data_IF_287254083751
#
_entry.id   IF_287254083751
#
_cell.length_a   1.000
_cell.length_b   1.000
_cell.length_c   1.000
_cell.angle_alpha   90.00
_cell.angle_beta   90.00
_cell.angle_gamma   90.00
#
_symmetry.space_group_name_H-M   'P 1'
#
loop_
_entity.id
_entity.type
_entity.pdbx_description
1 polymer ?
#
# COMPACT_ATOMS: atom_id res chain seq x y z
N UNK A 1 22.63 21.47 -31.35
CA UNK A 1 22.34 21.34 -29.62
C UNK A 1 22.40 20.16 -29.35
N UNK A 2 23.21 19.22 -29.05
CA UNK A 2 22.93 17.68 -28.69
C UNK A 2 22.60 17.49 -27.41
N UNK A 3 21.00 16.70 -27.23
CA UNK A 3 20.78 16.93 -26.13
C UNK A 3 21.21 15.31 -25.73
N UNK A 4 22.42 14.92 -25.53
CA UNK A 4 23.00 13.82 -25.26
C UNK A 4 23.95 13.83 -24.41
N UNK A 5 23.73 14.34 -23.23
CA UNK A 5 24.45 14.25 -21.73
C UNK A 5 23.34 13.09 -20.48
N UNK A 6 24.25 11.85 -20.35
CA UNK A 6 24.37 11.49 -19.32
C UNK A 6 22.67 10.86 -18.47
N UNK A 7 22.25 9.56 -18.71
CA UNK A 7 22.19 8.43 -17.98
C UNK A 7 23.00 7.33 -17.54
N UNK A 8 24.37 7.66 -17.46
CA UNK A 8 25.13 6.82 -16.92
C UNK A 8 25.97 6.97 -15.90
N UNK A 9 25.18 7.37 -14.42
CA UNK A 9 25.10 6.63 -13.17
C UNK A 9 24.91 5.09 -12.87
N UNK A 10 26.01 4.41 -12.79
CA UNK A 10 25.62 3.47 -12.50
C UNK A 10 24.60 2.66 -11.82
N UNK A 11 23.75 1.97 -11.60
CA UNK A 11 22.22 1.90 -11.11
C UNK A 11 23.22 0.45 -10.26
N UNK A 12 23.31 0.96 -9.00
CA UNK A 12 23.89 0.22 -7.53
C UNK A 12 23.35 -0.97 -7.92
N UNK A 13 23.94 -2.24 -8.23
CA UNK A 13 23.35 -3.72 -8.25
C UNK A 13 22.28 -3.88 -7.19
N UNK A 14 21.45 -4.07 -7.07
CA UNK A 14 20.28 -4.38 -5.56
C UNK A 14 21.10 -5.43 -5.27
N UNK A 15 21.50 -5.50 -3.96
CA UNK A 15 21.78 -6.15 -3.03
C UNK A 15 21.15 -7.25 -2.58
N UNK A 16 21.28 -8.71 -3.09
CA UNK A 16 19.98 -9.52 -2.72
C UNK A 16 19.40 -9.62 -1.64
N UNK A 17 18.28 -9.25 -1.62
CA UNK A 17 17.57 -8.65 -0.02
C UNK A 17 17.45 -10.41 0.40
N UNK A 18 18.34 -10.58 1.27
CA UNK A 18 17.85 -12.16 2.28
C UNK A 18 16.89 -11.53 3.31
N UNK A 19 16.34 -12.90 3.29
CA UNK A 19 14.92 -12.60 3.87
C UNK A 19 15.52 -12.35 5.60
N UNK A 20 15.06 -11.44 6.88
CA UNK A 20 15.14 -10.87 7.75
C UNK A 20 14.95 -13.06 8.78
N UNK A 21 15.32 -12.77 9.68
CA UNK A 21 15.34 -14.12 10.51
C UNK A 21 14.43 -13.66 10.97
N UNK A 22 13.71 -15.15 11.38
CA UNK A 22 12.19 -14.59 12.18
C UNK A 22 12.44 -14.22 13.48
N UNK A 23 11.33 -12.91 14.03
CA UNK A 23 11.25 -12.20 14.98
C UNK A 23 9.77 -11.71 15.07
N UNK A 24 9.37 -11.58 16.50
CA UNK A 24 8.17 -10.90 16.81
C UNK A 24 8.39 -9.36 16.13
N UNK A 25 7.26 -9.29 15.11
CA UNK A 25 6.82 -7.80 14.41
C UNK A 25 6.28 -6.72 15.47
N UNK A 26 6.57 -5.61 15.50
CA UNK A 26 5.76 -4.64 16.42
C UNK A 26 5.28 -3.38 15.17
N UNK A 27 4.40 -2.28 15.49
CA UNK A 27 3.66 -1.27 15.03
C UNK A 27 5.19 -0.69 14.39
N UNK A 28 6.05 -0.36 15.05
CA UNK A 28 7.44 0.43 14.86
C UNK A 28 7.91 0.18 13.61
N UNK A 29 8.05 -1.13 13.44
CA UNK A 29 8.67 -1.87 12.51
C UNK A 29 7.72 -1.15 10.69
N UNK A 30 6.40 -1.03 10.71
CA UNK A 30 5.30 -0.99 9.57
C UNK A 30 5.53 0.39 9.33
N UNK A 31 5.27 0.02 7.84
CA UNK A 31 4.88 1.28 7.08
C UNK A 31 3.55 0.99 6.00
N UNK A 32 3.09 1.62 6.30
CA UNK A 32 1.79 1.42 5.48
C UNK A 32 1.59 2.68 4.80
N UNK A 33 1.37 1.94 3.09
CA UNK A 33 1.14 2.78 1.74
C UNK A 33 0.43 2.72 0.81
N UNK A 34 -0.47 3.65 0.61
CA UNK A 34 -1.78 4.37 -0.10
C UNK A 34 -1.81 5.28 -1.13
N UNK A 35 -0.64 4.47 -2.53
CA UNK A 35 -0.83 5.37 -3.65
C UNK A 35 -2.33 5.94 -4.08
N UNK A 36 -2.61 7.13 -4.54
CA UNK A 36 -4.39 7.62 -4.08
C UNK A 36 -4.23 8.52 -5.31
N UNK A 37 -4.93 8.82 -6.23
CA UNK A 37 -5.61 9.87 -7.09
C UNK A 37 -7.19 9.88 -7.53
N UNK A 38 -7.65 10.86 -7.13
CA UNK A 38 -8.91 11.19 -7.51
C UNK A 38 -9.96 9.67 -6.42
N UNK A 39 -9.87 9.58 -5.28
CA UNK A 39 -10.54 8.52 -4.49
C UNK A 39 -11.38 9.30 -3.11
N UNK A 40 -12.09 10.43 -3.33
CA UNK A 40 -12.88 11.17 -2.17
C UNK A 40 -13.64 9.97 -1.70
N UNK A 41 -14.34 9.00 -2.39
CA UNK A 41 -15.39 8.06 -2.62
C UNK A 41 -15.64 7.14 -1.64
N UNK A 42 -13.76 6.55 -1.58
CA UNK A 42 -13.38 5.50 -0.65
C UNK A 42 -12.20 5.43 0.74
N UNK A 43 -11.56 7.01 0.15
CA UNK A 43 -9.97 6.84 1.15
C UNK A 43 -10.35 6.28 2.37
N UNK A 44 -11.61 7.36 2.96
CA UNK A 44 -11.92 7.33 4.36
C UNK A 44 -12.34 5.91 4.77
N UNK A 45 -13.32 5.49 4.15
CA UNK A 45 -13.21 3.93 4.52
C UNK A 45 -12.10 2.43 4.30
N UNK A 46 -11.20 3.24 3.49
CA UNK A 46 -10.45 2.25 2.78
C UNK A 46 -9.18 2.77 4.41
N UNK A 47 -8.70 3.51 4.84
CA UNK A 47 -7.60 4.26 5.68
C UNK A 47 -8.75 3.46 7.07
N UNK A 48 -9.77 3.96 7.74
CA UNK A 48 -10.50 3.17 8.74
C UNK A 48 -10.45 1.66 9.14
N UNK A 49 -10.79 1.14 8.01
CA UNK A 49 -10.42 -0.55 7.52
C UNK A 49 -9.22 -1.15 7.93
N UNK A 50 -7.99 -0.52 7.73
CA UNK A 50 -6.72 -1.10 7.76
C UNK A 50 -6.10 -0.27 9.03
N UNK A 51 -6.71 0.76 9.89
CA UNK A 51 -6.28 1.00 11.07
C UNK A 51 -7.51 0.48 12.50
N UNK A 52 -7.75 -0.81 11.91
CA UNK A 52 -8.82 -1.36 12.56
C UNK A 52 -8.49 -2.93 13.36
N UNK A 53 -8.78 -3.30 14.40
CA UNK A 53 -8.34 -3.94 15.40
C UNK A 53 -7.31 -4.21 16.17
N UNK A 54 -5.97 -3.97 15.47
CA UNK A 54 -4.33 -4.15 15.86
C UNK A 54 -3.72 -3.36 17.08
N UNK A 55 -3.97 -3.20 18.52
CA UNK A 55 -3.68 -1.86 19.19
C UNK A 55 -2.03 -1.68 18.74
N UNK A 56 -1.36 -2.53 18.16
CA UNK A 56 0.50 -1.94 17.40
C UNK A 56 -0.17 -1.02 16.16
N UNK A 57 -0.92 -1.02 15.71
CA UNK A 57 -1.42 0.04 14.49
C UNK A 57 -0.86 1.55 15.30
N UNK A 58 -1.40 1.59 16.37
CA UNK A 58 -1.23 3.05 16.96
C UNK A 58 0.54 3.45 16.35
N UNK A 59 1.16 2.50 16.28
CA UNK A 59 2.82 2.68 16.18
C UNK A 59 3.49 2.44 14.87
N UNK A 60 2.29 1.71 14.04
CA UNK A 60 2.76 1.83 12.68
C UNK A 60 2.21 3.40 11.87
N UNK A 61 3.53 3.63 10.56
CA UNK A 61 3.25 4.26 9.72
C UNK A 61 2.42 4.35 8.99
N UNK A 62 1.78 5.33 9.18
CA UNK A 62 0.39 5.31 7.41
C UNK A 62 0.88 6.45 6.76
N UNK A 63 1.03 5.99 5.05
CA UNK A 63 1.09 7.44 4.59
C UNK A 63 0.39 7.34 3.14
N UNK A 64 -0.67 8.27 2.79
CA UNK A 64 -1.43 8.84 1.51
C UNK A 64 -0.61 9.42 0.61
N UNK A 65 -0.35 8.39 -0.44
CA UNK A 65 0.79 9.30 -1.58
C UNK A 65 0.15 9.89 -2.65
N UNK A 66 -0.07 10.84 -2.84
CA UNK A 66 -1.30 11.21 -3.64
C UNK A 66 -0.76 11.96 -5.10
N UNK A 67 -1.52 11.73 -5.78
CA UNK A 67 -1.12 11.53 -7.30
C UNK A 67 -1.61 12.82 -7.95
N UNK A 68 -1.84 14.06 -7.24
CA UNK A 68 -2.00 15.42 -7.47
C UNK A 68 -3.80 15.28 -7.79
N UNK A 69 -4.46 14.99 -6.60
CA UNK A 69 -6.24 14.70 -7.12
C UNK A 69 -6.60 16.08 -6.46
N UNK A 70 -8.04 16.16 -7.47
CA UNK A 70 -8.61 17.36 -8.32
C UNK A 70 -10.05 17.68 -7.07
N UNK A 71 -10.28 16.19 -6.57
CA UNK A 71 -10.95 16.33 -6.05
C UNK A 71 -11.16 16.59 -4.40
N UNK A 72 -11.87 16.08 -3.46
CA UNK A 72 -11.79 16.28 -2.15
C UNK A 72 -10.85 14.89 -1.40
N UNK A 73 -10.08 14.16 -1.98
CA UNK A 73 -9.10 12.59 -1.63
C UNK A 73 -8.30 13.58 -0.25
N UNK A 74 -7.73 14.45 -0.76
CA UNK A 74 -6.60 15.42 0.38
C UNK A 74 -7.21 16.21 1.22
N UNK A 75 -8.55 16.65 1.02
CA UNK A 75 -9.10 17.12 2.52
C UNK A 75 -9.81 16.20 3.51
N UNK A 76 -10.17 15.34 2.74
CA UNK A 76 -10.36 14.03 3.25
C UNK A 76 -9.50 13.48 4.04
N UNK A 77 -8.43 12.83 3.41
CA UNK A 77 -7.32 12.57 4.68
C UNK A 77 -6.70 13.12 5.17
N UNK A 78 -6.58 14.71 5.23
CA UNK A 78 -5.98 15.63 6.30
C UNK A 78 -6.92 16.13 7.27
N UNK A 79 -8.14 15.60 7.00
CA UNK A 79 -9.40 15.75 8.52
C UNK A 79 -9.21 14.49 8.96
N UNK A 80 -9.08 13.31 8.57
CA UNK A 80 -8.85 11.97 9.20
C UNK A 80 -7.62 11.79 10.28
N UNK A 81 -6.43 13.18 9.68
CA UNK A 81 -5.10 13.60 10.82
C UNK A 81 -5.35 13.59 12.82
N UNK A 82 -6.40 14.34 12.80
CA UNK A 82 -7.12 14.61 13.82
C UNK A 82 -7.25 13.02 14.74
N UNK A 83 -7.72 12.00 13.84
CA UNK A 83 -8.27 10.75 14.51
C UNK A 83 -7.28 9.39 14.51
N UNK A 84 -6.24 9.82 13.33
CA UNK A 84 -5.36 9.34 12.86
C UNK A 84 -4.06 9.88 13.19
N UNK A 85 -3.66 9.90 14.10
CA UNK A 85 -1.94 10.82 14.28
C UNK A 85 -0.38 10.39 14.03
N UNK A 86 -0.68 9.52 13.43
CA UNK A 86 0.31 8.39 12.34
C UNK A 86 -0.23 8.19 11.14
N UNK A 87 -0.98 9.24 10.78
CA UNK A 87 -1.33 9.32 9.08
C UNK A 87 -0.91 10.39 8.59
N UNK A 88 -0.09 10.18 8.05
CA UNK A 88 0.86 11.18 6.55
C UNK A 88 0.12 11.06 5.01
N UNK A 89 0.30 12.40 4.70
CA UNK A 89 0.17 12.97 3.10
C UNK A 89 1.21 13.17 2.48
N UNK A 90 1.79 12.31 1.57
CA UNK A 90 2.72 12.69 0.56
C UNK A 90 2.04 13.19 -0.94
N UNK A 91 3.18 14.00 -1.48
CA UNK A 91 2.67 14.37 -3.01
C UNK A 91 3.38 13.63 -3.82
N UNK A 92 3.05 13.12 -4.72
CA UNK A 92 3.41 12.59 -5.78
C UNK A 92 3.50 12.96 -6.95
N UNK A 93 3.80 13.50 -7.22
CA UNK A 93 4.13 14.44 -8.89
C UNK A 93 3.79 13.57 -9.91
N UNK A 94 4.62 12.60 -9.83
CA UNK A 94 4.89 11.68 -11.17
C UNK A 94 3.90 10.53 -11.20
N UNK A 95 2.79 10.74 -10.64
CA UNK A 95 1.11 9.86 -10.41
C UNK A 95 1.28 8.56 -10.99
N UNK A 96 2.27 7.97 -10.34
CA UNK A 96 2.75 6.79 -10.79
C UNK A 96 2.29 5.92 -9.40
N UNK A 97 2.27 4.63 -9.33
CA UNK A 97 2.16 3.74 -7.96
C UNK A 97 3.60 3.39 -7.35
N UNK A 98 4.00 2.72 -7.94
CA UNK A 98 5.63 2.75 -7.72
C UNK A 98 6.17 3.84 -7.60
N UNK A 99 6.39 4.98 -8.11
CA UNK A 99 7.27 6.47 -7.73
C UNK A 99 6.19 6.72 -6.43
N UNK A 100 5.49 6.46 -6.25
CA UNK A 100 4.15 7.12 -4.71
C UNK A 100 4.92 5.80 -3.48
N UNK A 101 5.15 4.74 -3.98
CA UNK A 101 5.71 3.43 -3.06
C UNK A 101 7.36 3.73 -2.70
N UNK A 102 7.62 4.42 -3.55
CA UNK A 102 9.23 4.62 -3.75
C UNK A 102 9.21 5.84 -3.06
N UNK A 103 8.28 6.70 -3.53
CA UNK A 103 8.71 7.88 -2.32
C UNK A 103 8.68 7.84 -0.90
N UNK A 104 7.25 6.72 -0.70
CA UNK A 104 6.80 6.75 0.83
C UNK A 104 8.07 5.91 1.43
N UNK A 105 8.36 5.32 0.44
CA UNK A 105 9.85 4.33 1.75
C UNK A 105 11.05 5.41 1.80
N UNK A 106 11.51 6.08 1.06
CA UNK A 106 12.24 7.24 0.99
C UNK A 106 12.25 7.97 2.50
N UNK A 107 10.99 9.10 2.47
CA UNK A 107 10.61 9.73 3.02
C UNK A 107 10.30 9.11 4.37
N UNK A 108 9.75 8.00 4.60
CA UNK A 108 8.76 7.81 5.80
C UNK A 108 9.46 5.99 6.03
N UNK A 109 10.08 5.60 5.43
CA UNK A 109 10.89 4.20 5.56
C UNK A 109 11.99 4.06 6.37
N UNK A 110 12.67 5.17 7.05
CA UNK A 110 13.31 4.93 8.19
C UNK A 110 12.92 4.85 9.46
N UNK A 111 14.16 3.32 10.06
CA UNK A 111 13.55 2.64 10.83
C UNK A 111 12.62 1.45 10.45
N UNK A 112 12.25 1.53 10.17
CA UNK A 112 11.14 0.57 9.46
C UNK A 112 11.60 -0.56 8.37
N UNK A 113 10.87 -2.08 8.67
CA UNK A 113 11.35 -2.80 8.35
C UNK A 113 10.51 -3.47 6.94
N UNK A 114 9.38 -3.37 7.34
CA UNK A 114 8.10 -3.89 6.45
C UNK A 114 7.27 -3.08 5.73
N UNK A 115 7.60 -2.82 4.37
CA UNK A 115 6.37 -1.70 3.47
C UNK A 115 5.38 -2.90 3.47
N UNK A 116 4.08 -2.19 3.88
CA UNK A 116 2.74 -3.01 3.22
C UNK A 116 1.99 -1.81 2.26
N UNK A 117 1.62 -2.18 1.22
CA UNK A 117 1.73 -1.26 -0.09
C UNK A 117 -0.01 -2.06 0.06
N UNK A 118 -1.14 -0.91 0.03
CA UNK A 118 -2.80 -0.96 -0.08
C UNK A 118 -3.08 -0.10 -1.01
N UNK A 119 -4.41 -0.28 -1.32
CA UNK A 119 -5.45 0.34 -2.74
C UNK A 119 -6.37 0.99 -1.55
N UNK A 120 -6.23 1.99 -2.73
CA UNK A 120 -7.31 3.26 -2.13
C UNK A 120 -8.95 2.88 -1.82
N UNK A 121 -9.07 2.37 -2.94
CA UNK A 121 -10.16 1.68 -3.23
C UNK A 121 -11.17 0.34 -2.93
N UNK A 122 -9.84 -0.10 -1.81
CA UNK A 122 -10.26 -1.60 -0.88
C UNK A 122 -11.16 -1.39 -0.27
N UNK A 123 -11.17 -2.36 0.85
CA UNK A 123 -11.89 -2.38 2.08
C UNK A 123 -11.00 -3.76 2.73
N UNK A 124 -10.30 -3.29 4.04
CA UNK A 124 -9.62 -4.49 4.47
C UNK A 124 -10.42 -5.20 5.96
N UNK A 125 -9.95 -6.58 5.79
CA UNK A 125 -10.63 -7.24 7.77
C UNK A 125 -9.55 -6.45 8.44
N UNK A 126 -10.35 -6.45 10.13
CA UNK A 126 -9.45 -6.28 10.93
C UNK A 126 -8.33 -6.88 11.20
N UNK A 127 -7.11 -6.16 11.55
CA UNK A 127 -5.79 -6.90 12.19
C UNK A 127 -5.16 -7.30 10.63
N UNK A 128 -5.38 -6.64 9.62
CA UNK A 128 -5.30 -7.33 8.37
C UNK A 128 -3.50 -6.68 7.99
N UNK A 129 -3.40 -5.48 8.47
CA UNK A 129 -2.01 -4.94 8.49
C UNK A 129 -1.07 -5.79 9.17
N UNK A 130 -0.89 -6.03 10.24
CA UNK A 130 -0.31 -6.69 11.29
C UNK A 130 -0.33 -8.14 10.80
N UNK A 131 -1.24 -8.78 10.60
CA UNK A 131 -1.12 -9.88 10.38
C UNK A 131 -0.35 -10.43 8.99
N UNK A 132 -0.29 -9.47 8.04
CA UNK A 132 0.45 -9.53 6.88
C UNK A 132 1.92 -9.30 7.45
N UNK A 133 2.07 -8.49 8.13
CA UNK A 133 3.51 -8.29 8.95
C UNK A 133 4.04 -9.48 9.68
N UNK A 134 3.03 -9.97 10.59
CA UNK A 134 3.40 -11.78 11.80
C UNK A 134 3.86 -12.00 10.42
N UNK A 135 3.02 -12.45 9.43
CA UNK A 135 3.08 -13.81 8.41
C UNK A 135 5.22 -13.33 7.96
N UNK A 136 5.14 -12.58 7.10
CA UNK A 136 6.39 -11.78 7.10
C UNK A 136 7.66 -12.22 7.98
N UNK A 137 7.48 -11.45 8.82
CA UNK A 137 8.59 -11.95 10.29
C UNK A 137 8.25 -13.07 10.63
N UNK A 138 7.32 -13.83 10.58
CA UNK A 138 7.88 -15.06 11.05
C UNK A 138 8.56 -16.16 10.59
N UNK A 139 7.90 -16.03 8.84
CA UNK A 139 8.55 -17.20 8.07
C UNK A 139 9.57 -17.02 7.20
N UNK A 140 10.78 -15.53 7.46
CA UNK A 140 11.30 -15.63 7.10
C UNK A 140 12.07 -15.31 5.52
N UNK A 141 10.65 -14.74 4.63
CA UNK A 141 10.54 -14.46 3.42
C UNK A 141 10.39 -13.05 3.04
N UNK A 142 10.93 -12.85 1.65
CA UNK A 142 11.08 -11.32 1.35
C UNK A 142 10.04 -10.33 0.88
N UNK A 143 8.75 -11.43 0.67
CA UNK A 143 7.56 -10.70 0.36
C UNK A 143 6.01 -11.80 0.74
N UNK A 144 5.03 -10.83 1.15
CA UNK A 144 3.57 -12.09 1.04
C UNK A 144 2.78 -10.99 -0.10
N UNK A 145 2.15 -11.94 -0.72
CA UNK A 145 0.46 -11.61 -1.01
C UNK A 145 -0.44 -12.21 -0.78
N UNK A 146 -1.45 -11.49 -0.81
CA UNK A 146 -2.60 -11.87 -0.77
C UNK A 146 -3.79 -12.01 -1.19
N UNK A 147 -4.43 -12.83 -1.50
CA UNK A 147 -5.91 -13.23 -2.53
C UNK A 147 -6.27 -11.84 -2.60
N UNK A 148 -6.86 -11.59 -3.75
CA UNK A 148 -7.48 -10.52 -3.57
C UNK A 148 -9.65 -11.16 -3.98
N UNK A 149 -10.40 -10.66 -2.87
CA UNK A 149 -11.75 -11.27 -2.85
C UNK A 149 -12.63 -9.67 -3.60
N UNK A 150 -12.98 -10.00 -5.41
CA UNK A 150 -13.94 -9.24 -5.37
C UNK A 150 -14.65 -9.29 -5.26
N UNK A 151 -15.49 -8.14 -5.18
CA UNK A 151 -16.73 -7.59 -4.78
C UNK A 151 -17.59 -6.63 -5.76
N UNK A 152 -18.70 -6.52 -5.68
CA UNK A 152 -19.25 -5.55 -6.87
C UNK A 152 -20.67 -5.34 -5.89
N UNK A 153 -21.35 -4.22 -6.58
CA UNK A 153 -22.71 -3.37 -5.64
C UNK A 153 -23.86 -3.96 -7.29
N UNK A 154 -23.51 -3.20 -8.20
CA UNK A 154 -24.39 -3.41 -9.81
C UNK A 154 -24.60 -4.58 -10.41
N UNK A 155 -25.27 -5.25 -11.19
CA UNK A 155 -25.52 -6.26 -11.64
C UNK A 155 -24.46 -6.28 -12.34
N UNK A 156 -23.77 -5.68 -13.45
CA UNK A 156 -22.19 -5.34 -14.25
C UNK A 156 -21.29 -5.54 -13.10
N UNK A 157 -20.98 -4.76 -11.97
CA UNK A 157 -19.88 -4.94 -11.42
C UNK A 157 -19.63 -6.43 -10.67
N UNK A 158 -21.17 -6.87 -10.48
CA UNK A 158 -20.75 -8.82 -9.78
C UNK A 158 -20.50 -9.12 -10.54
N UNK A 159 -20.94 -9.06 -11.99
CA UNK A 159 -20.66 -9.90 -13.14
C UNK A 159 -19.06 -9.93 -13.37
N UNK A 160 -18.52 -8.49 -13.18
CA UNK A 160 -17.13 -8.69 -13.81
C UNK A 160 -16.35 -8.87 -12.13
N UNK A 161 -17.01 -9.04 -10.82
CA UNK A 161 -16.28 -9.33 -9.83
C UNK A 161 -16.35 -11.28 -10.31
N UNK A 162 -17.22 -11.77 -10.34
CA UNK A 162 -17.46 -13.26 -10.57
C UNK A 162 -16.08 -13.57 -11.70
N UNK A 163 -16.19 -13.07 -12.86
CA UNK A 163 -14.76 -13.23 -14.35
C UNK A 163 -14.12 -12.67 -13.73
N UNK A 164 -13.80 -12.26 -12.57
CA UNK A 164 -12.06 -11.78 -12.53
C UNK A 164 -11.16 -12.74 -11.65
N UNK A 165 -12.05 -14.07 -10.98
CA UNK A 165 -11.79 -14.95 -10.40
C UNK A 165 -11.85 -16.23 -10.90
N UNK A 166 -11.88 -16.16 -12.48
CA UNK A 166 -11.64 -17.07 -13.49
C UNK A 166 -10.71 -16.64 -14.22
N UNK A 167 -9.96 -18.34 -14.96
CA UNK A 167 -8.77 -17.81 -15.86
C UNK A 167 -9.26 -17.00 -16.77
N UNK A 168 -10.67 -16.56 -17.41
CA UNK A 168 -10.91 -15.51 -18.26
C UNK A 168 -10.33 -14.91 -17.72
N UNK A 169 -10.99 -14.10 -16.73
CA UNK A 169 -10.69 -12.85 -16.54
C UNK A 169 -9.22 -11.90 -15.98
N UNK A 170 -8.79 -13.45 -15.11
CA UNK A 170 -6.76 -13.09 -14.89
C UNK A 170 -6.13 -13.95 -15.12
N UNK A 171 -6.37 -14.83 -16.45
CA UNK A 171 -5.42 -15.34 -17.32
C UNK A 171 -4.89 -16.47 -16.77
N UNK A 172 -5.71 -17.16 -15.27
CA UNK A 172 -5.31 -18.20 -14.55
C UNK A 172 -4.35 -18.58 -13.61
N UNK A 173 -3.41 -17.12 -13.12
CA UNK A 173 -2.59 -17.16 -12.09
C UNK A 173 -2.74 -17.50 -10.68
N UNK A 174 -2.01 -18.96 -10.34
CA UNK A 174 -1.57 -19.03 -8.83
C UNK A 174 -1.80 -17.99 -8.07
N UNK A 175 -1.18 -16.73 -8.04
CA UNK A 175 -1.20 -15.79 -7.02
C UNK A 175 -2.26 -14.86 -7.00
N UNK A 176 -3.57 -16.04 -7.15
CA UNK A 176 -4.90 -15.17 -6.30
C UNK A 176 -5.48 -16.18 -6.08
#
# INVERSE_FOLDING_TARGET
>A
MDITQTLDAPRATPEPVNPAPPRVVTGADVLVVIPVLNEAAHIAACIRSLMDGDARLRDAAFVVADGGSKDDTRAIVEGMRGEFPNLGLLHNPKKLQSAAINLAAREAGEGRRILVRCDAHAIYPANYVMQVADALGHRGIASVVVPMDAVGKTCFQKANAWIVDTPLGSGGSAHR
#
